data_IF_328144981878
#
_entry.id   IF_328144981878
#
_cell.length_a   1.000
_cell.length_b   1.000
_cell.length_c   1.000
_cell.angle_alpha   90.00
_cell.angle_beta   90.00
_cell.angle_gamma   90.00
#
_symmetry.space_group_name_H-M   'P 1'
#
loop_
_entity.id
_entity.type
_entity.pdbx_description
1 polymer ?
#
# COMPACT_ATOMS: atom_id res chain seq x y z
N UNK A 1 -29.93 -7.97 10.29
CA UNK A 1 -31.45 -7.21 9.98
C UNK A 1 -31.64 -5.86 9.52
N UNK A 2 -31.63 -5.69 8.51
CA UNK A 2 -32.39 -4.08 7.99
C UNK A 2 -32.76 -3.11 8.84
N UNK A 3 -32.30 -2.23 8.97
CA UNK A 3 -32.72 -1.01 9.60
C UNK A 3 -33.06 0.12 8.12
N UNK A 4 -34.39 -0.23 7.86
CA UNK A 4 -34.35 0.69 7.00
C UNK A 4 -34.94 2.69 7.42
N UNK A 5 -34.22 3.39 6.75
CA UNK A 5 -34.18 4.85 7.19
C UNK A 5 -35.47 5.58 6.55
N UNK A 6 -36.49 5.74 7.47
CA UNK A 6 -37.50 6.13 7.14
C UNK A 6 -37.16 7.65 6.98
N UNK A 7 -37.28 8.50 5.79
CA UNK A 7 -37.65 9.44 5.31
C UNK A 7 -38.86 10.00 5.66
N UNK A 8 -39.08 10.94 6.23
CA UNK A 8 -40.53 12.05 6.23
C UNK A 8 -40.56 13.12 5.85
N UNK A 9 -41.90 13.15 4.92
CA UNK A 9 -41.87 14.14 3.83
C UNK A 9 -42.46 15.71 4.97
N UNK A 10 -42.03 17.07 4.60
CA UNK A 10 -42.42 18.00 5.32
C UNK A 10 -43.84 18.36 5.72
N UNK A 11 -44.32 19.08 7.05
CA UNK A 11 -45.48 20.20 7.42
C UNK A 11 -45.16 20.95 8.33
N UNK A 12 -44.93 21.92 7.36
CA UNK A 12 -45.20 23.74 8.03
C UNK A 12 -44.81 24.34 8.92
N UNK A 13 -44.57 25.41 9.46
CA UNK A 13 -44.63 26.12 10.15
C UNK A 13 -43.55 26.49 11.03
N UNK A 14 -42.32 26.91 10.67
CA UNK A 14 -41.25 28.00 11.63
C UNK A 14 -41.12 29.16 11.29
N UNK A 15 -41.41 30.03 10.08
CA UNK A 15 -40.35 31.89 10.17
C UNK A 15 -40.19 31.77 11.09
N UNK A 16 -38.84 32.96 11.24
CA UNK A 16 -37.89 33.51 11.95
C UNK A 16 -37.06 32.58 13.34
N UNK A 17 -36.19 31.95 12.63
CA UNK A 17 -35.58 31.59 13.84
C UNK A 17 -34.45 30.99 13.03
N UNK A 18 -34.38 30.63 11.72
CA UNK A 18 -32.86 29.98 10.68
C UNK A 18 -32.05 30.89 11.17
N UNK A 19 -32.49 32.56 10.63
CA UNK A 19 -31.04 33.30 10.07
C UNK A 19 -29.84 33.28 11.55
N UNK A 20 -30.34 33.02 12.40
CA UNK A 20 -29.26 33.13 13.68
C UNK A 20 -28.59 32.16 13.66
N UNK A 21 -29.72 30.71 13.28
CA UNK A 21 -28.64 29.34 14.04
C UNK A 21 -27.79 28.98 12.26
N UNK A 22 -28.24 29.72 11.48
CA UNK A 22 -27.34 29.36 9.93
C UNK A 22 -25.80 30.39 9.89
N UNK A 23 -25.95 31.46 10.92
CA UNK A 23 -24.44 32.47 10.90
C UNK A 23 -23.76 31.49 12.21
N UNK A 24 -24.64 31.06 13.36
CA UNK A 24 -23.41 30.63 14.01
C UNK A 24 -23.21 28.56 14.17
N UNK A 25 -23.92 28.75 12.90
CA UNK A 25 -23.85 26.67 11.97
C UNK A 25 -22.42 27.11 11.03
N UNK A 26 -22.53 28.01 10.51
CA UNK A 26 -21.21 28.51 9.14
C UNK A 26 -20.25 29.03 10.08
N UNK A 27 -20.36 29.70 11.05
CA UNK A 27 -18.72 29.99 11.86
C UNK A 27 -18.18 29.31 12.57
N UNK A 28 -18.85 27.95 13.01
CA UNK A 28 -18.84 27.31 14.13
C UNK A 28 -18.29 26.08 12.83
N UNK A 29 -18.93 25.83 11.70
CA UNK A 29 -17.77 24.64 10.30
C UNK A 29 -16.89 25.28 9.64
N UNK A 30 -16.73 26.80 10.02
CA UNK A 30 -15.54 27.50 9.53
C UNK A 30 -14.07 27.37 10.64
N UNK A 31 -14.48 27.49 11.51
CA UNK A 31 -13.87 27.48 12.77
C UNK A 31 -13.21 25.40 12.98
N UNK A 32 -14.21 24.74 12.87
CA UNK A 32 -13.95 22.97 12.86
C UNK A 32 -13.68 22.71 11.84
N UNK A 33 -13.71 23.39 10.97
CA UNK A 33 -12.97 23.34 9.40
C UNK A 33 -11.50 23.37 9.16
N UNK A 34 -11.16 24.55 9.82
CA UNK A 34 -9.90 24.74 10.40
C UNK A 34 -8.90 24.15 10.38
N UNK A 35 -9.67 22.86 11.75
CA UNK A 35 -8.75 21.86 12.65
C UNK A 35 -8.95 21.02 11.82
N UNK A 36 -9.55 20.26 11.01
CA UNK A 36 -9.85 19.04 9.94
C UNK A 36 -8.94 19.88 8.85
N UNK A 37 -8.44 20.96 8.40
CA UNK A 37 -7.80 21.26 6.91
C UNK A 37 -6.40 21.18 7.44
N UNK A 38 -6.14 21.87 8.95
CA UNK A 38 -4.46 21.66 9.20
C UNK A 38 -4.30 20.82 9.53
N UNK A 39 -4.96 19.76 10.11
CA UNK A 39 -4.79 18.21 10.95
C UNK A 39 -4.06 17.72 9.66
N UNK A 40 -4.97 18.10 8.28
CA UNK A 40 -5.08 17.02 6.99
C UNK A 40 -3.69 17.46 5.76
N UNK A 41 -3.60 18.64 6.38
CA UNK A 41 -2.02 19.53 5.81
C UNK A 41 -0.59 18.89 6.16
N UNK A 42 -0.95 18.71 7.58
CA UNK A 42 0.37 18.16 8.32
C UNK A 42 0.41 16.85 8.13
N UNK A 43 -0.87 15.97 8.09
CA UNK A 43 -0.50 14.62 7.51
C UNK A 43 -0.42 14.63 5.98
N UNK A 44 -0.53 14.92 5.25
CA UNK A 44 -0.14 15.04 3.71
C UNK A 44 1.31 15.71 3.50
N UNK A 45 1.72 16.38 4.46
CA UNK A 45 3.43 16.92 4.86
C UNK A 45 4.18 15.86 5.24
N UNK A 46 3.64 14.59 6.21
CA UNK A 46 4.20 13.25 6.41
C UNK A 46 4.35 12.19 4.96
N UNK A 47 3.39 12.30 4.41
CA UNK A 47 2.60 11.25 3.88
C UNK A 47 3.96 11.23 2.44
N UNK A 48 4.50 12.66 1.98
CA UNK A 48 5.73 12.45 0.79
C UNK A 48 6.68 12.10 1.18
N UNK A 49 7.26 12.76 2.48
CA UNK A 49 8.58 12.34 3.04
C UNK A 49 8.57 10.43 3.55
N UNK A 50 7.63 9.94 3.74
CA UNK A 50 7.17 8.40 4.07
C UNK A 50 7.28 7.95 2.88
N UNK A 51 6.74 8.15 1.36
CA UNK A 51 7.14 7.98 0.44
C UNK A 51 8.51 7.66 -0.06
N UNK A 52 9.08 8.72 0.44
CA UNK A 52 10.50 8.74 -0.45
C UNK A 52 11.41 8.17 0.69
N UNK A 53 11.01 7.86 1.98
CA UNK A 53 11.98 7.20 2.50
C UNK A 53 11.43 5.35 2.18
N UNK A 54 10.21 5.35 2.28
CA UNK A 54 9.88 3.91 1.68
C UNK A 54 10.85 3.49 0.04
N UNK A 55 10.66 4.15 -0.49
CA UNK A 55 11.33 4.28 -1.56
C UNK A 55 13.12 4.22 -1.80
N UNK A 56 13.84 4.93 -0.92
CA UNK A 56 14.88 4.88 -0.57
C UNK A 56 14.90 3.76 0.02
N UNK A 57 14.78 2.87 1.35
CA UNK A 57 14.85 1.87 1.74
C UNK A 57 15.05 0.47 0.21
N UNK A 58 13.56 0.80 -0.30
CA UNK A 58 13.53 -0.23 -1.26
C UNK A 58 14.77 -0.35 -2.51
N UNK A 59 15.63 0.86 -2.61
CA UNK A 59 16.42 1.10 -3.60
C UNK A 59 18.02 0.57 -2.79
N UNK A 60 18.14 0.94 -1.28
CA UNK A 60 19.31 0.24 -0.91
C UNK A 60 18.96 -1.64 -0.47
N UNK A 61 17.86 -1.44 -0.13
CA UNK A 61 17.20 -3.00 -0.18
C UNK A 61 17.58 -4.25 -1.90
N UNK A 62 17.53 -3.83 -2.79
CA UNK A 62 17.80 -4.01 -4.41
C UNK A 62 19.28 -4.03 -4.25
N UNK A 63 20.00 -2.87 -3.87
CA UNK A 63 21.41 -2.75 -4.06
C UNK A 63 21.57 -4.57 -3.27
N UNK A 64 21.67 -4.25 -2.03
CA UNK A 64 21.54 -5.58 -1.55
C UNK A 64 21.74 -6.89 -1.86
N UNK A 65 20.56 -6.76 -2.43
CA UNK A 65 20.25 -7.80 -2.96
C UNK A 65 20.89 -8.44 -4.25
N UNK A 66 21.44 -7.50 -4.95
CA UNK A 66 21.50 -7.82 -6.10
C UNK A 66 23.03 -7.77 -6.42
N UNK A 67 23.51 -7.48 -4.75
CA UNK A 67 25.05 -7.32 -5.36
C UNK A 67 25.93 -8.74 -5.61
N UNK A 68 25.26 -9.60 -5.55
CA UNK A 68 26.50 -10.88 -6.03
C UNK A 68 26.42 -10.98 -7.72
N UNK A 69 25.66 -10.05 -8.23
CA UNK A 69 25.22 -9.81 -9.95
C UNK A 69 26.63 -8.87 -10.58
N UNK A 70 27.44 -9.65 -11.76
CA UNK A 70 28.59 -8.30 -12.41
C UNK A 70 27.91 -7.46 -12.68
N UNK A 71 26.71 -7.74 -13.44
CA UNK A 71 25.70 -6.31 -13.72
C UNK A 71 24.39 -6.09 -13.48
N UNK A 72 23.98 -5.41 -12.18
CA UNK A 72 22.81 -5.58 -12.00
C UNK A 72 22.09 -4.44 -12.34
N UNK A 73 22.18 -3.80 -13.34
CA UNK A 73 20.85 -2.77 -13.92
C UNK A 73 20.00 -3.34 -14.85
N UNK A 74 20.09 -4.45 -15.26
CA UNK A 74 19.01 -5.09 -16.30
C UNK A 74 17.97 -5.08 -14.92
N UNK A 75 18.46 -5.86 -13.97
CA UNK A 75 17.31 -6.77 -13.08
C UNK A 75 16.69 -5.51 -12.19
N UNK A 76 17.08 -4.56 -11.72
CA UNK A 76 16.58 -3.14 -11.21
C UNK A 76 15.79 -2.64 -11.76
N UNK A 77 16.13 -2.55 -13.39
CA UNK A 77 15.46 -1.66 -14.21
C UNK A 77 14.05 -2.56 -14.21
N UNK A 78 14.12 -4.24 -14.67
CA UNK A 78 12.83 -4.91 -14.48
C UNK A 78 11.91 -4.85 -12.68
N UNK A 79 12.89 -5.19 -11.40
CA UNK A 79 12.12 -4.78 -10.61
C UNK A 79 11.64 -3.59 -10.09
N UNK A 80 12.57 -2.35 -10.67
CA UNK A 80 11.62 -1.26 -10.37
C UNK A 80 10.41 -0.70 -11.31
N UNK A 81 10.92 -1.43 -12.45
CA UNK A 81 9.10 -1.53 -13.55
C UNK A 81 7.82 -2.34 -12.50
N UNK A 82 8.26 -3.29 -12.45
CA UNK A 82 7.26 -4.04 -11.68
C UNK A 82 6.61 -2.99 -10.37
N UNK A 83 7.39 -2.10 -9.45
CA UNK A 83 7.10 -1.26 -8.74
C UNK A 83 6.12 -0.35 -9.53
N UNK A 84 6.67 0.40 -9.96
CA UNK A 84 5.96 1.40 -11.13
C UNK A 84 4.70 0.91 -11.79
N UNK A 85 4.33 -0.38 -12.38
CA UNK A 85 3.20 -1.22 -12.68
C UNK A 85 2.24 -0.95 -11.49
N UNK A 86 2.81 -1.81 -10.32
CA UNK A 86 2.39 -1.80 -8.91
C UNK A 86 1.29 -0.62 -8.96
N UNK A 87 2.46 0.60 -9.16
CA UNK A 87 1.69 2.31 -8.23
C UNK A 87 0.37 2.59 -9.54
N UNK A 88 0.84 2.40 -10.53
CA UNK A 88 -0.15 2.72 -11.35
C UNK A 88 -1.55 2.00 -11.30
N UNK A 89 -1.37 0.66 -11.23
CA UNK A 89 -2.87 0.29 -10.55
C UNK A 89 -3.52 0.60 -9.58
N UNK A 90 -2.84 0.99 -8.58
CA UNK A 90 -3.41 1.77 -7.18
C UNK A 90 -3.89 3.29 -7.55
N UNK A 91 -3.36 3.95 -8.66
CA UNK A 91 -4.08 5.02 -8.91
C UNK A 91 -5.66 5.15 -9.57
N UNK A 92 -6.26 3.93 -10.21
CA UNK A 92 -7.46 3.51 -10.60
C UNK A 92 -8.63 3.55 -9.65
N UNK A 93 -8.33 3.88 -8.40
CA UNK A 93 -9.45 4.39 -7.14
C UNK A 93 -10.54 5.93 -7.87
N UNK A 94 -9.95 6.94 -8.04
CA UNK A 94 -10.57 8.03 -7.82
C UNK A 94 -10.60 9.30 -7.16
N UNK A 95 -10.05 8.60 -5.72
CA UNK A 95 -9.97 9.41 -5.12
C UNK A 95 -8.33 9.60 -4.42
N UNK A 96 -7.72 11.04 -4.69
CA UNK A 96 -6.26 11.48 -4.71
C UNK A 96 -5.78 10.89 -3.69
N UNK A 97 -6.49 11.06 -2.06
CA UNK A 97 -5.86 10.36 -1.08
C UNK A 97 -6.36 9.05 -0.57
N UNK A 98 -6.60 8.55 -0.87
CA UNK A 98 -6.93 7.19 -0.80
C UNK A 98 -5.65 6.20 -1.93
N UNK A 99 -5.76 6.97 -2.60
CA UNK A 99 -4.87 6.65 -4.14
C UNK A 99 -3.32 6.58 -3.15
N UNK A 100 -3.39 8.10 -2.88
CA UNK A 100 -1.50 8.26 -1.80
C UNK A 100 -1.18 7.21 -1.20
N UNK A 101 -2.21 7.12 -0.25
CA UNK A 101 -2.57 6.04 0.93
C UNK A 101 -2.29 4.61 0.60
N UNK A 102 -2.65 4.05 -0.74
CA UNK A 102 -2.47 2.80 -1.04
C UNK A 102 -0.96 2.67 -1.84
N UNK A 103 -0.57 3.63 -2.32
CA UNK A 103 0.92 3.94 -3.16
C UNK A 103 1.76 4.13 -2.14
N UNK A 104 1.51 4.19 -1.07
CA UNK A 104 2.72 4.38 0.35
C UNK A 104 2.71 2.89 0.58
N UNK A 105 1.98 1.85 1.08
CA UNK A 105 1.18 0.80 1.40
C UNK A 105 1.96 0.11 0.23
N UNK A 106 1.68 -0.07 -0.57
CA UNK A 106 2.69 -0.59 -1.90
C UNK A 106 4.03 -0.35 -1.93
N UNK A 107 4.45 0.80 -1.68
CA UNK A 107 5.84 1.33 -1.66
C UNK A 107 6.54 0.23 -0.23
N UNK A 108 6.12 0.41 0.47
CA UNK A 108 6.20 0.00 1.92
C UNK A 108 6.29 -2.00 1.96
N UNK A 109 5.75 -1.79 1.22
CA UNK A 109 5.87 -3.62 0.63
C UNK A 109 6.94 -4.21 -0.28
N UNK A 110 6.86 -3.11 -0.88
CA UNK A 110 8.04 -2.95 -1.98
C UNK A 110 9.30 -3.14 -1.21
N UNK A 111 9.42 -1.99 -0.33
CA UNK A 111 10.42 -1.78 0.33
C UNK A 111 11.43 -3.29 1.27
N UNK A 112 10.60 -3.82 1.59
CA UNK A 112 10.60 -4.63 2.65
C UNK A 112 11.15 -5.75 2.01
N UNK A 113 10.61 -6.26 0.79
CA UNK A 113 10.87 -7.48 -0.02
C UNK A 113 11.92 -7.82 -0.57
N UNK A 114 12.80 -6.87 -0.96
CA UNK A 114 13.77 -7.60 -1.10
C UNK A 114 15.10 -7.67 0.06
N UNK A 115 14.65 -7.52 1.39
CA UNK A 115 15.50 -8.06 2.47
C UNK A 115 14.70 -9.18 2.53
N UNK A 116 14.02 -9.29 2.70
CA UNK A 116 12.92 -10.74 2.65
C UNK A 116 13.64 -11.91 1.24
N UNK A 117 13.79 -11.43 0.23
CA UNK A 117 14.13 -12.02 -0.90
C UNK A 117 15.38 -12.46 -1.06
N UNK A 118 16.19 -11.79 -0.02
CA UNK A 118 17.61 -12.18 0.45
C UNK A 118 17.63 -13.68 1.15
N UNK A 119 16.27 -13.59 2.18
CA UNK A 119 16.60 -14.85 2.73
C UNK A 119 16.05 -15.98 1.92
N UNK A 120 14.98 -15.72 1.06
CA UNK A 120 14.48 -16.87 0.47
C UNK A 120 15.85 -17.28 -0.50
N UNK A 121 16.56 -16.38 -1.58
CA UNK A 121 17.72 -16.56 -2.02
C UNK A 121 18.67 -17.43 -1.64
N UNK A 122 18.86 -17.14 -0.62
CA UNK A 122 19.41 -17.88 0.75
C UNK A 122 19.51 -19.56 1.07
N UNK A 123 17.70 -19.86 1.02
CA UNK A 123 17.59 -20.98 1.36
C UNK A 123 16.94 -21.82 0.15
N UNK A 124 16.93 -21.11 -1.22
CA UNK A 124 17.09 -21.38 -2.30
C UNK A 124 18.19 -22.00 -2.69
N UNK A 125 19.45 -21.38 -2.76
CA UNK A 125 20.83 -22.06 -2.62
C UNK A 125 21.47 -23.16 -2.10
N UNK A 126 20.87 -23.22 -0.73
CA UNK A 126 21.37 -23.89 0.08
C UNK A 126 20.35 -25.24 -0.76
N UNK A 127 19.27 -25.31 -0.75
CA UNK A 127 18.48 -26.71 -1.36
C UNK A 127 19.21 -26.94 -2.76
N UNK A 128 19.94 -26.01 -3.37
CA UNK A 128 20.26 -26.64 -4.74
C UNK A 128 21.25 -27.50 -4.31
N UNK A 129 22.16 -27.02 -3.16
CA UNK A 129 23.17 -27.40 -3.20
C UNK A 129 23.49 -28.63 -2.39
N UNK A 130 22.60 -29.19 -1.92
CA UNK A 130 22.18 -30.44 -0.76
C UNK A 130 21.49 -31.49 -2.57
N UNK A 131 21.05 -30.69 -3.12
CA UNK A 131 20.11 -31.39 -3.89
C UNK A 131 21.63 -31.97 -5.37
N UNK A 132 22.21 -31.44 -5.42
CA UNK A 132 24.28 -31.77 -5.80
C UNK A 132 24.48 -32.70 -5.48
N UNK A 133 24.51 -32.92 -4.43
CA UNK A 133 25.22 -33.65 -3.32
C UNK A 133 24.65 -35.29 -3.51
N UNK A 134 23.16 -35.73 -3.83
CA UNK A 134 22.20 -36.58 -4.08
C UNK A 134 22.51 -37.02 -5.60
N UNK A 135 23.97 -37.82 -5.77
CA UNK A 135 23.97 -38.68 -7.10
C UNK A 135 22.52 -38.78 -8.45
N UNK A 136 21.51 -39.58 -7.34
CA UNK A 136 20.06 -40.39 -8.13
C UNK A 136 19.23 -38.82 -8.39
N UNK A 137 19.91 -38.06 -7.60
CA UNK A 137 18.42 -36.39 -7.86
C UNK A 137 19.33 -35.90 -9.01
N UNK A 138 20.52 -35.66 -9.57
CA UNK A 138 21.11 -35.33 -10.14
C UNK A 138 20.89 -36.21 -11.70
N UNK A 139 20.92 -37.33 -11.37
CA UNK A 139 20.53 -38.40 -13.07
C UNK A 139 19.64 -38.17 -13.20
N UNK A 140 18.57 -38.02 -12.42
CA UNK A 140 16.89 -37.75 -12.39
C UNK A 140 16.74 -36.64 -13.31
N UNK A 141 16.97 -35.42 -12.63
CA UNK A 141 17.08 -34.00 -13.03
C UNK A 141 17.51 -33.88 -14.99
N UNK A 142 18.65 -33.98 -14.78
CA UNK A 142 19.99 -33.84 -15.62
C UNK A 142 20.73 -32.99 -15.54
N UNK A 143 22.12 -32.90 -15.93
CA UNK A 143 22.92 -32.22 -15.95
C UNK A 143 22.70 -30.58 -16.19
N UNK A 144 22.36 -31.03 -17.31
CA UNK A 144 21.97 -29.45 -18.45
C UNK A 144 21.41 -28.37 -16.87
N UNK A 145 20.04 -28.96 -16.09
CA UNK A 145 19.27 -28.44 -15.07
C UNK A 145 20.20 -27.93 -14.06
N UNK A 146 21.08 -28.75 -13.48
CA UNK A 146 22.19 -28.18 -12.61
C UNK A 146 22.85 -26.84 -13.17
N UNK A 147 23.60 -27.26 -13.53
CA UNK A 147 24.64 -26.47 -14.83
C UNK A 147 24.00 -25.06 -14.65
N UNK A 148 21.99 -24.72 -15.25
CA UNK A 148 21.16 -23.70 -15.19
C UNK A 148 20.93 -23.24 -13.85
N UNK A 149 21.02 -23.94 -13.16
CA UNK A 149 20.49 -23.61 -11.74
C UNK A 149 22.04 -22.84 -10.81
N UNK A 150 23.34 -23.35 -11.41
CA UNK A 150 24.36 -22.58 -10.80
C UNK A 150 24.50 -21.04 -11.62
N UNK A 151 23.74 -20.90 -12.01
CA UNK A 151 23.92 -19.60 -12.32
C UNK A 151 23.53 -18.50 -11.67
N UNK A 152 23.96 -17.38 -11.50
CA UNK A 152 23.55 -16.38 -10.26
C UNK A 152 22.68 -15.75 -10.93
N UNK A 153 21.90 -15.51 -11.87
CA UNK A 153 20.61 -14.49 -12.44
C UNK A 153 19.62 -15.63 -12.32
N UNK A 154 19.86 -17.04 -12.18
CA UNK A 154 18.45 -17.41 -11.66
C UNK A 154 18.22 -17.78 -10.53
N UNK A 155 16.70 -17.82 -10.42
CA UNK A 155 16.02 -17.73 -9.30
C UNK A 155 16.04 -15.92 -8.40
N UNK A 156 16.57 -15.11 -8.94
CA UNK A 156 16.32 -13.84 -8.48
C UNK A 156 14.88 -13.16 -8.64
N UNK A 157 13.93 -13.28 -9.55
CA UNK A 157 12.83 -13.09 -10.30
C UNK A 157 12.13 -13.75 -8.97
N UNK A 158 12.08 -15.03 -9.26
CA UNK A 158 11.18 -16.03 -8.51
C UNK A 158 11.36 -15.71 -7.10
N UNK A 159 12.34 -16.08 -6.49
CA UNK A 159 12.75 -15.00 -4.82
C UNK A 159 12.20 -13.93 -4.48
N UNK A 160 12.16 -12.59 -5.21
CA UNK A 160 11.59 -11.45 -5.02
C UNK A 160 10.03 -11.51 -4.97
N UNK A 161 9.60 -12.05 -6.44
CA UNK A 161 8.00 -12.43 -5.98
C UNK A 161 7.34 -12.96 -5.16
N UNK A 162 8.25 -14.01 -4.48
CA UNK A 162 7.83 -15.61 -3.44
C UNK A 162 7.62 -14.15 -2.40
N UNK A 163 9.17 -12.98 -2.24
CA UNK A 163 8.97 -12.16 -0.78
C UNK A 163 7.69 -11.59 -1.35
N UNK A 164 7.44 -10.94 -2.27
CA UNK A 164 6.23 -9.69 -2.59
C UNK A 164 5.01 -10.54 -1.67
N UNK A 165 5.14 -11.50 -2.66
CA UNK A 165 3.27 -12.85 -2.52
C UNK A 165 3.28 -12.62 -0.85
N UNK A 166 4.26 -13.19 -0.44
CA UNK A 166 4.17 -13.47 1.56
C UNK A 166 3.86 -12.44 1.92
N UNK A 167 4.59 -11.41 2.00
CA UNK A 167 4.01 -10.03 2.63
C UNK A 167 2.56 -9.17 2.10
N UNK A 168 2.42 -9.24 0.58
CA UNK A 168 1.79 -9.18 0.31
C UNK A 168 -0.07 -9.37 0.40
N UNK A 169 0.17 -10.65 0.21
CA UNK A 169 -1.22 -11.33 0.70
C UNK A 169 -1.83 -11.33 2.21
N UNK A 170 -1.09 -11.53 3.28
CA UNK A 170 -1.62 -11.39 4.60
C UNK A 170 -1.71 -9.35 4.94
N UNK A 171 -0.64 -9.39 4.63
CA UNK A 171 0.36 -7.92 5.53
C UNK A 171 -0.86 -6.77 4.59
N UNK A 172 -1.36 -6.85 3.67
CA UNK A 172 -1.17 -5.67 2.78
C UNK A 172 -2.90 -4.94 2.90
N UNK A 173 -4.03 -5.63 3.70
CA UNK A 173 -5.41 -5.19 4.21
C UNK A 173 -4.85 -4.53 5.33
N UNK A 174 -4.03 -4.92 6.24
CA UNK A 174 -3.76 -4.52 7.69
C UNK A 174 -2.68 -3.06 7.54
N UNK A 175 -2.21 -3.13 6.60
CA UNK A 175 -0.89 -1.55 6.16
C UNK A 175 -1.55 -0.94 5.71
N UNK A 176 -2.71 -1.08 5.08
CA UNK A 176 -3.67 -0.03 4.31
C UNK A 176 -4.32 0.75 5.09
N UNK A 177 -5.40 -0.04 6.26
CA UNK A 177 -6.09 0.02 7.30
C UNK A 177 -5.40 0.80 8.27
N UNK A 178 -4.10 0.66 8.53
CA UNK A 178 -3.22 1.33 9.85
C UNK A 178 -2.92 2.62 9.09
N UNK A 179 -2.71 2.44 7.74
CA UNK A 179 -2.16 4.15 7.20
C UNK A 179 -3.36 5.21 6.79
N UNK A 180 -4.65 4.20 6.31
CA UNK A 180 -5.76 5.20 5.81
C UNK A 180 -6.62 5.76 7.38
N UNK A 181 -6.69 5.34 8.80
CA UNK A 181 -6.24 5.37 10.14
C UNK A 181 -5.58 6.60 10.09
N UNK A 182 -4.13 6.84 9.96
CA UNK A 182 -3.20 7.54 10.29
C UNK A 182 -3.20 9.09 9.50
N UNK A 183 -3.51 8.33 8.25
CA UNK A 183 -3.22 9.65 7.42
C UNK A 183 -4.67 10.03 6.57
N UNK A 184 -5.93 10.03 6.92
CA UNK A 184 -6.98 10.54 6.44
C UNK A 184 -7.41 10.40 7.68
N UNK A 185 -8.05 11.51 8.09
CA UNK A 185 -9.11 11.98 8.84
C UNK A 185 -10.79 11.39 8.82
N UNK A 186 -11.15 10.52 9.48
CA UNK A 186 -12.45 10.23 9.06
C UNK A 186 -12.61 11.11 9.71
N UNK A 187 -13.56 12.37 8.92
CA UNK A 187 -14.80 13.39 9.65
C UNK A 187 -15.78 12.21 9.74
N UNK A 188 -16.64 12.65 10.86
CA UNK A 188 -17.95 12.16 11.51
C UNK A 188 -18.77 12.30 10.91
N UNK A 189 -18.89 12.95 10.17
CA UNK A 189 -20.33 13.14 9.69
C UNK A 189 -20.20 13.05 8.25
N UNK A 190 -20.78 11.45 8.46
CA UNK A 190 -20.97 11.30 7.32
C UNK A 190 -22.34 12.03 6.32
N UNK A 191 -22.25 12.01 5.07
CA UNK A 191 -22.90 13.00 4.55
C UNK A 191 -23.95 12.33 3.77
N UNK A 192 -25.28 12.17 4.11
CA UNK A 192 -26.58 11.60 3.41
C UNK A 192 -25.66 11.73 1.38
N UNK A 193 -26.28 10.43 1.02
CA UNK A 193 -25.76 10.74 -0.61
C UNK A 193 -27.36 11.30 -1.51
N UNK A 194 -28.46 11.41 -0.51
CA UNK A 194 -29.26 11.77 -1.33
C UNK A 194 -29.79 13.73 -0.86
N UNK A 195 -29.81 13.54 0.26
CA UNK A 195 -29.84 15.15 0.90
C UNK A 195 -28.83 15.99 1.24
N UNK A 196 -27.37 15.63 1.09
CA UNK A 196 -26.65 16.25 1.73
C UNK A 196 -26.17 16.56 3.19
N UNK A 197 -27.11 16.47 3.97
CA UNK A 197 -27.23 16.61 5.22
C UNK A 197 -25.65 15.84 6.11
N UNK A 198 -25.07 16.29 6.91
CA UNK A 198 -24.61 15.56 8.10
C UNK A 198 -25.75 14.38 8.83
N UNK A 199 -25.07 13.66 8.53
CA UNK A 199 -25.68 12.15 9.71
C UNK A 199 -24.30 12.38 10.69
N UNK A 200 -25.00 12.50 11.99
CA UNK A 200 -24.32 12.24 12.98
C UNK A 200 -24.93 10.76 13.68
N UNK A 201 -23.76 9.53 13.50
CA UNK A 201 -23.98 8.82 14.20
C UNK A 201 -24.21 8.52 15.86
N UNK A 202 -24.99 8.81 15.93
CA UNK A 202 -25.38 8.66 17.75
C UNK A 202 -24.94 7.22 17.84
#
# INVERSE_FOLDING_TARGET
MLYKQYCWPRGLDVVDLGQFQHVRGVVVNIFNGADGSRSQIVRDTFLVPSLLFALFVYWCGLERYLNGLSNPLPMKFILCTSLFISAMYELKRGSFRADMVSLLATSIIFAVSPWLACEYRNWYLNFIDQLKGVQEATDAIGHEYIRAVENPAVGIGSCFAMALATIRLPLNRIIKASLERAFIVKNSDSVCPHCGQVTHHL
#
